data_IF_342818214235
#
_entry.id   IF_342818214235
#
_cell.length_a   1.000
_cell.length_b   1.000
_cell.length_c   1.000
_cell.angle_alpha   90.00
_cell.angle_beta   90.00
_cell.angle_gamma   90.00
#
_symmetry.space_group_name_H-M   'P 1'
#
loop_
_entity.id
_entity.type
_entity.pdbx_description
1 polymer ?
#
# COMPACT_ATOMS: atom_id res chain seq x y z
N UNK A 1 -3.65 3.45 -33.39
CA UNK A 1 -3.04 3.14 -32.73
C UNK A 1 -3.51 3.30 -31.32
N UNK A 2 -4.34 1.89 -30.55
CA UNK A 2 -5.14 2.27 -29.41
C UNK A 2 -4.07 2.63 -28.59
N UNK A 3 -4.22 3.71 -27.76
CA UNK A 3 -3.79 3.95 -26.60
C UNK A 3 -4.11 3.20 -25.60
N UNK A 4 -4.11 1.67 -25.63
CA UNK A 4 -4.22 0.81 -24.03
C UNK A 4 -3.63 1.43 -23.24
N UNK A 5 -4.28 1.73 -21.93
CA UNK A 5 -3.82 2.49 -20.76
C UNK A 5 -3.28 1.30 -20.17
N UNK A 6 -1.67 2.04 -20.46
CA UNK A 6 -0.87 0.24 -19.29
C UNK A 6 -1.06 0.82 -18.07
N UNK A 7 -1.60 -0.25 -17.95
CA UNK A 7 -2.15 -0.16 -16.35
C UNK A 7 -0.61 -0.52 -15.65
N UNK A 8 -0.52 0.69 -14.53
CA UNK A 8 0.81 0.44 -13.87
C UNK A 8 0.42 -0.37 -12.66
N UNK A 9 0.53 -1.63 -12.78
CA UNK A 9 -0.52 -2.46 -11.99
C UNK A 9 0.68 -2.33 -10.16
N UNK A 10 -0.14 -1.61 -9.65
CA UNK A 10 0.45 -1.73 -8.13
C UNK A 10 0.51 -2.65 -7.27
N UNK A 11 1.82 -3.92 -7.36
CA UNK A 11 2.14 -4.88 -6.90
C UNK A 11 2.25 -4.15 -5.08
N UNK A 12 1.88 -5.07 -4.43
CA UNK A 12 2.04 -5.23 -2.78
C UNK A 12 3.26 -4.64 -2.41
N UNK A 13 4.52 -5.05 -3.25
CA UNK A 13 5.58 -4.50 -2.63
C UNK A 13 5.82 -2.82 -3.17
N UNK A 14 5.77 -2.65 -4.53
CA UNK A 14 4.98 -1.20 -4.42
C UNK A 14 4.77 -0.21 -3.62
N UNK A 15 3.48 -0.94 -3.64
CA UNK A 15 2.27 -0.09 -2.58
C UNK A 15 3.41 0.12 -0.93
N UNK A 16 4.12 -0.77 -0.69
CA UNK A 16 4.68 -0.72 0.58
C UNK A 16 6.14 -0.01 0.13
N UNK A 17 6.85 0.10 -0.78
CA UNK A 17 8.20 1.04 -1.01
C UNK A 17 7.58 2.03 -0.90
N UNK A 18 6.34 2.85 -1.52
CA UNK A 18 6.19 4.21 -1.71
C UNK A 18 5.23 4.62 -0.04
N UNK A 19 4.60 3.83 0.53
CA UNK A 19 4.43 4.17 1.91
C UNK A 19 5.45 4.49 2.74
N UNK A 20 6.54 3.60 2.75
CA UNK A 20 7.37 3.34 3.67
C UNK A 20 8.59 5.19 3.01
N UNK A 21 8.30 4.90 2.04
CA UNK A 21 9.56 6.45 1.66
C UNK A 21 8.73 7.72 2.39
N UNK A 22 7.47 7.50 2.22
CA UNK A 22 6.53 8.71 3.29
C UNK A 22 6.82 8.33 4.43
N UNK A 23 6.23 7.52 4.89
CA UNK A 23 6.93 7.32 6.47
C UNK A 23 8.00 7.54 6.78
N UNK A 24 9.10 7.29 6.03
CA UNK A 24 10.71 8.39 6.71
C UNK A 24 10.86 9.49 6.26
N UNK A 25 9.84 10.30 5.94
CA UNK A 25 9.95 11.59 5.28
C UNK A 25 11.10 12.12 4.27
N UNK A 26 11.12 10.97 2.71
CA UNK A 26 12.10 11.10 2.10
C UNK A 26 10.78 11.66 0.72
N UNK A 27 9.29 11.61 0.85
CA UNK A 27 8.53 12.07 0.17
C UNK A 27 7.50 12.14 0.49
N UNK A 28 6.51 13.27 0.06
CA UNK A 28 5.61 13.71 0.64
C UNK A 28 3.88 12.92 -0.02
N UNK A 29 3.28 12.95 0.55
CA UNK A 29 2.08 12.35 -0.06
C UNK A 29 1.47 13.15 -1.66
N UNK A 30 1.98 14.37 -1.87
CA UNK A 30 1.17 15.29 -3.03
C UNK A 30 2.69 14.47 -4.10
N UNK A 31 3.93 14.70 -3.60
CA UNK A 31 5.21 14.19 -4.61
C UNK A 31 4.25 12.79 -4.95
N UNK A 32 4.37 11.94 -4.35
CA UNK A 32 3.90 10.46 -4.86
C UNK A 32 2.52 10.58 -5.65
N UNK A 33 1.91 11.27 -5.63
CA UNK A 33 0.60 11.34 -6.01
C UNK A 33 0.75 11.70 -7.78
N UNK A 34 1.59 13.02 -7.29
CA UNK A 34 2.54 13.26 -8.81
C UNK A 34 3.16 12.51 -9.84
N UNK A 35 3.95 11.94 -8.89
CA UNK A 35 5.01 10.63 -9.63
C UNK A 35 4.10 9.49 -10.43
N UNK A 36 3.00 8.86 -9.47
CA UNK A 36 2.63 8.02 -9.84
C UNK A 36 1.10 8.15 -10.52
N UNK A 37 1.08 9.19 -10.70
CA UNK A 37 -0.65 9.88 -11.53
C UNK A 37 -1.62 9.75 -11.16
N UNK A 38 -1.52 9.52 -9.94
CA UNK A 38 -2.39 8.93 -8.62
C UNK A 38 -3.24 10.44 -7.69
N UNK A 39 -4.24 10.17 -7.76
CA UNK A 39 -4.77 11.54 -6.77
C UNK A 39 -4.42 11.40 -4.91
N UNK A 40 -4.35 12.26 -4.73
CA UNK A 40 -3.67 12.43 -3.00
C UNK A 40 -4.54 11.71 -2.24
N UNK A 41 -6.06 11.65 -2.66
CA UNK A 41 -6.76 10.74 -1.29
C UNK A 41 -6.21 9.56 -1.64
N UNK A 42 -5.99 9.16 -3.20
CA UNK A 42 -5.37 7.68 -3.27
C UNK A 42 -4.86 7.09 -2.67
N UNK A 43 -3.11 8.15 -2.63
CA UNK A 43 -2.26 7.70 -1.57
C UNK A 43 -2.70 8.33 -0.28
N UNK A 44 -3.45 8.80 0.29
CA UNK A 44 -4.28 8.86 1.59
C UNK A 44 -4.81 7.32 1.87
N UNK A 45 -5.46 7.04 1.04
CA UNK A 45 -6.23 5.53 1.13
C UNK A 45 -5.30 4.18 1.56
N UNK A 46 -4.21 4.75 0.76
CA UNK A 46 -2.97 3.83 1.09
C UNK A 46 -2.38 3.44 2.05
N UNK A 47 -2.02 4.79 2.55
CA UNK A 47 -1.66 5.01 4.07
C UNK A 47 -2.51 4.44 5.01
N UNK A 48 -3.67 4.92 5.13
CA UNK A 48 -4.64 4.45 6.05
C UNK A 48 -4.71 2.36 6.14
N UNK A 49 -4.65 2.05 4.64
CA UNK A 49 -4.38 0.43 4.75
C UNK A 49 -3.42 -0.12 5.33
N UNK A 50 -2.36 0.64 4.78
CA UNK A 50 -0.56 -0.16 5.57
C UNK A 50 -1.57 0.33 7.16
N UNK A 51 -1.96 1.09 7.38
CA UNK A 51 -2.11 1.29 9.30
C UNK A 51 -3.08 0.40 9.56
N UNK A 52 -3.93 0.13 8.83
CA UNK A 52 -4.91 -0.85 9.59
C UNK A 52 -4.33 -2.56 9.49
N UNK A 53 -3.70 -2.86 8.48
CA UNK A 53 -3.03 -3.77 8.21
C UNK A 53 -1.74 -4.16 9.42
N UNK A 54 -0.83 -3.27 9.52
CA UNK A 54 0.20 -3.05 10.61
C UNK A 54 -0.59 -3.42 11.81
N UNK A 55 -1.94 -2.17 12.75
CA UNK A 55 -2.48 -2.78 13.86
C UNK A 55 -3.03 -4.56 13.90
N UNK A 56 -3.42 -4.64 12.75
CA UNK A 56 -3.80 -6.27 12.37
C UNK A 56 -2.69 -6.72 12.47
N UNK A 57 -1.72 -6.65 11.97
CA UNK A 57 -0.48 -7.65 12.30
C UNK A 57 -0.07 -7.71 13.55
N UNK A 58 -0.38 -7.01 14.50
CA UNK A 58 0.13 -6.42 15.85
C UNK A 58 -0.77 -7.34 16.87
N UNK A 59 -2.05 -6.78 16.42
CA UNK A 59 -3.33 -7.97 17.21
C UNK A 59 -2.74 -9.51 17.05
N UNK A 60 -2.57 -9.75 16.10
CA UNK A 60 -2.50 -11.38 15.06
C UNK A 60 -1.76 -12.09 16.36
N UNK A 61 -2.17 -13.38 17.28
CA UNK A 61 -1.21 -13.86 18.09
C UNK A 61 -0.31 -15.08 17.07
N UNK A 62 1.10 -15.65 16.90
CA UNK A 62 1.59 -16.17 16.02
C UNK A 62 0.62 -17.79 15.90
N UNK A 63 0.38 -18.13 16.63
CA UNK A 63 -1.10 -19.45 16.82
C UNK A 63 -2.15 -19.24 15.42
N UNK A 64 -2.62 -17.91 15.32
CA UNK A 64 -4.10 -16.94 14.64
C UNK A 64 -3.58 -17.12 12.93
N UNK A 65 -1.98 -16.96 12.97
CA UNK A 65 -1.45 -16.64 12.11
C UNK A 65 -1.61 -18.00 11.20
N UNK A 66 -1.49 -18.77 11.42
CA UNK A 66 -1.01 -20.31 10.83
C UNK A 66 -2.79 -20.75 10.25
N UNK A 67 -3.78 -20.94 11.15
CA UNK A 67 -4.91 -21.01 11.45
C UNK A 67 -6.04 -20.50 9.55
N UNK A 68 -5.39 -19.10 9.31
CA UNK A 68 -5.89 -18.29 8.73
C UNK A 68 -5.39 -18.16 6.93
N UNK A 69 -3.94 -19.17 7.46
CA UNK A 69 -3.76 -19.28 5.90
C UNK A 69 -4.45 -20.89 5.75
N UNK A 70 -4.90 -21.90 6.68
CA UNK A 70 -5.58 -23.08 6.34
C UNK A 70 -6.57 -22.83 5.97
N UNK A 71 -7.05 -21.64 6.38
CA UNK A 71 -8.66 -21.97 6.40
C UNK A 71 -9.07 -21.40 4.21
N UNK A 72 -7.84 -21.01 3.54
CA UNK A 72 -8.18 -20.74 2.36
C UNK A 72 -7.88 -21.35 1.42
#
# INVERSE_FOLDING_TARGET
>A
MSHEPTVKRWTAKRKAAVVMDIFKGKATVAEVAREHDLTVSDVEGLMEEAQRNMENGFRARPRDIREQYESE
#
